data_IF_176541056336
#
_entry.id   IF_176541056336
#
_cell.length_a   1.000
_cell.length_b   1.000
_cell.length_c   1.000
_cell.angle_alpha   90.00
_cell.angle_beta   90.00
_cell.angle_gamma   90.00
#
_symmetry.space_group_name_H-M   'P 1'
#
loop_
_entity.id
_entity.type
_entity.pdbx_description
1 polymer ?
#
# COMPACT_ATOMS: atom_id res chain seq x y z
N UNK A 1 -6.05 -11.49 -16.35
CA UNK A 1 -6.72 -10.89 -17.04
C UNK A 1 -6.58 -9.41 -17.17
N UNK A 2 -5.82 -8.85 -18.41
CA UNK A 2 -5.83 -7.56 -18.17
C UNK A 2 -6.26 -6.92 -18.02
N UNK A 3 -6.16 -5.60 -17.30
CA UNK A 3 -7.08 -4.74 -17.01
C UNK A 3 -7.48 -3.77 -17.72
N UNK A 4 -9.29 -3.86 -17.67
CA UNK A 4 -9.72 -2.67 -18.77
C UNK A 4 -9.80 -1.74 -18.27
N UNK A 5 -10.19 -1.39 -17.11
CA UNK A 5 -10.10 -0.05 -16.66
C UNK A 5 -11.64 -0.14 -16.18
N UNK A 6 -12.56 -0.61 -16.57
CA UNK A 6 -13.48 -0.58 -16.01
C UNK A 6 -14.03 -1.65 -14.76
N UNK A 7 -15.30 -1.63 -14.01
CA UNK A 7 -15.39 -2.66 -12.75
C UNK A 7 -16.05 -3.90 -13.20
N UNK A 8 -15.85 -5.13 -12.53
CA UNK A 8 -16.36 -6.10 -12.72
C UNK A 8 -17.89 -5.99 -13.09
N UNK A 9 -18.70 -5.36 -12.29
CA UNK A 9 -19.74 -5.21 -11.88
C UNK A 9 -20.67 -3.81 -12.61
N UNK A 10 -20.94 -3.34 -14.29
CA UNK A 10 -21.87 -2.58 -14.54
C UNK A 10 -22.83 -2.77 -14.95
N UNK A 11 -23.94 -2.51 -13.88
CA UNK A 11 -24.95 -2.78 -14.10
C UNK A 11 -25.77 -1.49 -14.71
N UNK A 12 -25.86 -1.39 -16.23
CA UNK A 12 -26.33 -0.42 -16.92
C UNK A 12 -26.36 -1.20 -18.02
N UNK A 13 -27.09 -1.63 -18.78
CA UNK A 13 -27.21 -2.30 -20.27
C UNK A 13 -27.96 -0.95 -21.36
N UNK A 14 -27.95 0.23 -21.51
CA UNK A 14 -28.58 1.24 -21.97
C UNK A 14 -28.27 2.90 -21.08
N UNK A 15 -27.00 3.52 -21.63
CA UNK A 15 -27.22 5.09 -22.47
C UNK A 15 -27.12 4.81 -23.65
N UNK A 16 -27.41 5.70 -24.40
CA UNK A 16 -26.85 5.79 -25.73
C UNK A 16 -25.95 7.13 -25.24
N UNK A 17 -24.74 6.79 -24.67
CA UNK A 17 -23.42 7.36 -24.76
C UNK A 17 -22.83 8.00 -25.79
N UNK A 18 -22.95 9.53 -25.88
CA UNK A 18 -22.20 10.43 -26.92
C UNK A 18 -20.67 10.18 -27.11
N UNK A 19 -20.21 9.05 -26.03
CA UNK A 19 -18.66 8.70 -26.07
C UNK A 19 -18.98 6.92 -26.58
N UNK A 20 -17.81 6.85 -26.97
CA UNK A 20 -17.15 5.81 -27.71
C UNK A 20 -16.46 5.29 -26.82
N UNK A 21 -17.31 3.95 -25.78
CA UNK A 21 -16.44 2.71 -24.96
C UNK A 21 -15.12 2.24 -25.53
N UNK A 22 -14.12 2.20 -25.15
CA UNK A 22 -12.36 2.07 -25.72
C UNK A 22 -11.94 1.52 -25.05
N UNK A 23 -12.48 0.24 -23.43
CA UNK A 23 -12.57 -0.71 -22.69
C UNK A 23 -11.70 -1.45 -23.30
N UNK A 24 -12.40 -2.15 -24.52
CA UNK A 24 -11.76 -3.21 -25.20
C UNK A 24 -10.61 -3.55 -25.61
N UNK A 25 -10.10 -2.48 -26.06
CA UNK A 25 -8.95 -1.86 -26.63
C UNK A 25 -7.40 -1.62 -25.41
N UNK A 26 -8.17 -1.44 -24.32
CA UNK A 26 -7.49 -1.11 -23.48
C UNK A 26 -6.31 -2.50 -23.34
N UNK A 27 -6.91 -3.80 -23.58
CA UNK A 27 -6.81 -4.79 -22.95
C UNK A 27 -6.04 -5.59 -24.34
N UNK A 28 -5.21 -4.53 -25.16
CA UNK A 28 -4.20 -4.95 -25.94
C UNK A 28 -2.89 -4.50 -25.52
N UNK A 29 -2.91 -3.36 -24.69
CA UNK A 29 -1.84 -2.99 -23.93
C UNK A 29 -0.93 -3.88 -23.22
N UNK A 30 0.48 -3.77 -24.15
CA UNK A 30 1.43 -4.17 -23.71
C UNK A 30 1.92 -4.50 -22.36
N UNK A 31 1.26 -5.87 -21.30
CA UNK A 31 1.85 -5.96 -19.87
C UNK A 31 2.70 -5.15 -19.57
N UNK A 32 4.25 -5.26 -20.35
CA UNK A 32 5.26 -4.51 -19.51
C UNK A 32 5.10 -2.61 -19.49
N UNK A 33 3.84 -2.03 -19.91
CA UNK A 33 3.97 -0.72 -19.80
C UNK A 33 3.32 -0.58 -18.24
N UNK A 34 1.80 -1.24 -18.19
CA UNK A 34 1.08 -1.39 -16.88
C UNK A 34 0.83 -3.09 -16.17
N UNK A 35 2.29 -3.37 -16.04
CA UNK A 35 2.41 -4.31 -14.65
C UNK A 35 1.67 -4.52 -13.67
N UNK A 36 1.44 -3.62 -12.51
CA UNK A 36 1.06 -3.58 -11.50
C UNK A 36 -1.23 -3.57 -11.89
N UNK A 37 -1.21 -2.94 -12.76
CA UNK A 37 -2.56 -2.10 -12.96
C UNK A 37 -2.92 -3.73 -13.93
N UNK A 38 -2.28 -4.84 -14.52
CA UNK A 38 -2.93 -5.98 -14.87
C UNK A 38 -2.78 -6.85 -13.58
N UNK A 39 -2.16 -6.61 -12.87
CA UNK A 39 -2.07 -7.69 -11.84
C UNK A 39 -2.55 -7.72 -10.87
N UNK A 40 -3.27 -6.57 -10.56
CA UNK A 40 -4.34 -6.02 -9.10
C UNK A 40 -5.92 -5.93 -9.57
N UNK A 41 -5.83 -6.10 -11.56
CA UNK A 41 -6.85 -6.63 -12.07
C UNK A 41 -7.74 -5.64 -11.94
N UNK A 42 -9.05 -5.52 -12.71
CA UNK A 42 -10.68 -4.74 -12.79
C UNK A 42 -11.19 -4.38 -10.97
N UNK A 43 -11.43 -3.03 -10.80
CA UNK A 43 -12.16 -3.11 -9.88
C UNK A 43 -13.72 -3.68 -9.64
N UNK A 44 -13.77 -4.36 -8.43
CA UNK A 44 -15.20 -5.22 -8.13
C UNK A 44 -16.58 -3.64 -8.17
N UNK A 45 -16.18 -2.27 -8.10
CA UNK A 45 -16.97 -1.74 -7.67
C UNK A 45 -17.08 -0.28 -8.13
N UNK A 46 -17.45 0.94 -9.31
CA UNK A 46 -16.91 1.55 -8.96
C UNK A 46 -17.27 2.92 -7.79
N UNK A 47 -16.35 4.32 -8.21
CA UNK A 47 -16.25 5.43 -7.33
C UNK A 47 -18.03 5.71 -7.33
N UNK A 48 -18.76 6.49 -6.51
CA UNK A 48 -19.70 7.22 -6.47
C UNK A 48 -19.74 8.56 -6.51
N UNK A 49 -18.19 8.79 -6.15
CA UNK A 49 -18.72 10.45 -5.38
C UNK A 49 -16.58 10.94 -5.99
N UNK A 50 -16.36 12.22 -6.19
CA UNK A 50 -15.58 12.72 -6.44
C UNK A 50 -14.27 12.58 -5.19
N UNK A 51 -14.92 12.48 -4.30
CA UNK A 51 -14.14 12.01 -2.95
C UNK A 51 -14.37 10.37 -2.35
N UNK A 52 -13.63 9.56 -3.10
CA UNK A 52 -14.25 8.08 -2.59
C UNK A 52 -13.44 7.98 -0.83
N UNK A 53 -14.28 7.99 -0.20
CA UNK A 53 -14.28 7.36 1.10
C UNK A 53 -14.12 5.62 1.66
N UNK A 54 -13.55 5.62 2.71
CA UNK A 54 -13.61 3.96 3.36
C UNK A 54 -13.49 4.23 4.51
N UNK A 55 -14.05 3.20 5.19
CA UNK A 55 -13.85 3.38 6.91
C UNK A 55 -13.30 1.97 7.01
N UNK A 56 -11.98 2.45 8.23
CA UNK A 56 -11.23 1.29 8.76
C UNK A 56 -11.51 1.61 10.29
N UNK A 57 -11.57 0.36 11.22
CA UNK A 57 -11.29 -0.02 12.06
C UNK A 57 -10.15 -0.65 12.56
N UNK A 58 -9.97 -0.88 14.08
CA UNK A 58 -8.56 -1.93 14.18
C UNK A 58 -9.81 -2.50 15.54
N UNK A 59 -8.73 -3.21 16.10
CA UNK A 59 -9.37 -3.90 17.26
C UNK A 59 -8.54 -3.22 18.42
N UNK A 60 -8.91 -3.61 19.75
CA UNK A 60 -8.28 -2.77 20.71
C UNK A 60 -6.73 -3.22 20.47
N UNK A 61 -6.00 -2.15 20.72
CA UNK A 61 -4.46 -2.68 20.73
C UNK A 61 -4.22 -3.33 22.48
N UNK A 62 -3.54 -4.63 22.00
CA UNK A 62 -2.44 -5.50 23.01
C UNK A 62 -1.32 -5.10 23.32
N UNK A 63 -0.93 -3.69 23.05
CA UNK A 63 0.57 -3.38 23.19
C UNK A 63 0.37 -1.86 23.30
N UNK A 64 1.78 -1.52 24.18
CA UNK A 64 2.24 -0.36 24.02
C UNK A 64 3.32 -0.27 24.55
N UNK A 65 3.73 1.09 24.32
CA UNK A 65 5.28 1.19 24.95
C UNK A 65 5.73 1.77 25.97
N UNK A 66 6.42 1.65 26.80
CA UNK A 66 6.68 1.73 28.24
C UNK A 66 7.49 3.81 27.67
N UNK A 67 7.20 4.78 27.88
CA UNK A 67 7.42 6.32 28.03
C UNK A 67 8.34 6.93 28.80
N UNK A 68 9.02 6.12 29.72
CA UNK A 68 9.64 6.83 31.44
C UNK A 68 11.33 6.04 30.84
N UNK A 69 12.41 7.82 31.48
CA UNK A 69 13.44 7.72 31.78
C UNK A 69 14.12 7.03 33.13
N UNK A 70 13.41 8.07 33.89
CA UNK A 70 13.63 7.82 35.43
C UNK A 70 12.79 6.51 35.97
N UNK A 71 13.30 5.38 36.97
CA UNK A 71 12.59 4.72 37.67
C UNK A 71 12.76 5.03 39.45
N UNK A 72 12.02 5.24 39.86
CA UNK A 72 11.95 5.21 41.49
C UNK A 72 10.95 3.79 41.95
N UNK A 73 11.53 3.33 42.66
CA UNK A 73 13.13 3.03 43.20
C UNK A 73 14.09 2.90 42.26
N UNK A 74 13.97 1.96 41.43
CA UNK A 74 14.72 1.55 40.28
C UNK A 74 14.18 0.74 39.16
N UNK A 75 14.97 0.68 38.14
CA UNK A 75 14.39 -0.21 36.91
C UNK A 75 13.67 -1.72 37.10
N UNK A 76 14.03 -2.07 37.74
CA UNK A 76 13.81 -3.75 38.53
C UNK A 76 12.35 -3.48 39.41
N UNK A 77 12.33 -2.28 40.09
CA UNK A 77 11.39 -2.56 40.95
C UNK A 77 10.42 -1.18 41.52
N UNK A 78 10.47 -0.71 40.53
CA UNK A 78 9.58 0.34 40.21
C UNK A 78 8.31 -0.15 39.83
N UNK A 79 7.11 0.51 40.54
CA UNK A 79 5.29 -0.02 40.78
C UNK A 79 4.72 0.72 39.88
N UNK A 80 5.02 2.47 39.85
CA UNK A 80 4.37 3.33 39.18
C UNK A 80 5.43 3.20 37.53
N UNK A 81 4.71 3.04 36.44
CA UNK A 81 5.00 3.17 35.10
C UNK A 81 4.22 3.55 34.37
N UNK A 82 5.01 5.10 33.52
CA UNK A 82 4.48 5.92 32.94
C UNK A 82 4.59 5.11 31.01
N UNK A 83 3.44 4.81 30.62
CA UNK A 83 3.39 4.21 29.24
C UNK A 83 2.33 5.06 28.15
N UNK A 84 2.99 5.06 26.96
CA UNK A 84 2.00 5.84 26.14
C UNK A 84 0.86 6.47 25.89
N UNK A 85 -0.03 5.12 26.06
CA UNK A 85 -1.41 5.19 25.98
C UNK A 85 -1.96 4.49 27.34
N UNK A 86 -2.07 5.09 28.81
CA UNK A 86 -2.82 4.26 29.34
C UNK A 86 -4.12 3.46 29.33
N UNK A 87 -4.87 4.64 28.06
CA UNK A 87 -6.46 4.16 28.25
C UNK A 87 -6.41 2.78 27.32
N UNK A 88 -5.27 2.23 26.99
CA UNK A 88 -5.20 0.57 26.58
C UNK A 88 -5.05 -0.67 27.61
N UNK A 89 -5.11 -0.13 28.92
CA UNK A 89 -4.90 -1.01 29.81
C UNK A 89 -5.77 -0.76 30.74
N UNK A 90 -6.21 -1.46 31.55
CA UNK A 90 -7.35 -1.48 32.64
C UNK A 90 -6.81 -2.26 34.26
N UNK A 91 -7.43 -2.07 35.08
CA UNK A 91 -7.27 -2.75 36.17
C UNK A 91 -7.15 -4.01 36.52
N UNK A 92 -6.48 -4.59 36.48
CA UNK A 92 -6.49 -6.25 36.59
C UNK A 92 -5.96 -6.97 35.42
N UNK A 93 -5.52 -6.40 34.65
CA UNK A 93 -4.85 -6.59 32.94
C UNK A 93 -3.51 -7.43 33.88
N UNK A 94 -3.05 -8.07 32.87
CA UNK A 94 -1.65 -9.14 33.20
C UNK A 94 -0.49 -8.23 32.27
N UNK A 95 0.37 -7.37 32.49
CA UNK A 95 0.90 -7.33 31.20
C UNK A 95 2.84 -7.90 31.52
N UNK A 96 3.54 -8.17 30.13
CA UNK A 96 4.52 -8.77 29.86
C UNK A 96 5.64 -7.63 29.38
N UNK A 97 6.50 -7.05 29.80
CA UNK A 97 7.34 -6.52 29.02
C UNK A 97 8.47 -7.51 27.40
N UNK A 98 8.46 -6.77 26.91
CA UNK A 98 9.37 -7.25 25.66
C UNK A 98 10.60 -8.29 26.28
N UNK A 99 10.78 -9.59 25.40
CA UNK A 99 11.67 -10.06 25.56
C UNK A 99 12.48 -10.65 27.36
N UNK A 100 11.22 -10.43 28.02
CA UNK A 100 11.17 -11.06 29.45
C UNK A 100 9.92 -12.04 29.74
N UNK A 101 10.07 -12.60 30.75
CA UNK A 101 8.86 -13.82 30.90
C UNK A 101 8.30 -13.13 32.14
N UNK A 102 8.86 -11.74 32.87
CA UNK A 102 8.16 -10.90 33.56
C UNK A 102 6.60 -11.09 33.53
N UNK A 103 5.35 -11.44 34.31
CA UNK A 103 4.18 -11.07 34.31
C UNK A 103 4.14 -9.88 35.32
N UNK A 104 3.56 -8.70 35.07
CA UNK A 104 3.24 -7.68 35.70
C UNK A 104 1.66 -7.49 36.30
N UNK A 105 1.11 -7.23 37.40
CA UNK A 105 -0.14 -7.28 37.25
C UNK A 105 -1.12 -5.47 37.77
N UNK A 106 -1.25 -4.64 36.53
CA UNK A 106 -2.04 -3.30 36.80
C UNK A 106 -2.97 -3.64 37.86
N UNK A 107 -2.95 -2.47 38.61
CA UNK A 107 -3.70 -2.27 39.92
C UNK A 107 -4.33 -1.35 39.83
N UNK A 108 -3.84 -0.14 39.19
CA UNK A 108 -4.26 1.35 39.56
C UNK A 108 -4.03 1.85 37.54
N UNK A 109 -4.69 2.44 37.27
CA UNK A 109 -4.56 3.31 35.88
C UNK A 109 -5.29 4.49 36.19
N UNK A 110 -3.45 5.56 36.14
CA UNK A 110 -3.71 7.01 35.85
C UNK A 110 -3.41 7.91 35.06
N UNK A 111 -4.84 8.53 34.18
CA UNK A 111 -3.80 8.76 32.85
C UNK A 111 -3.04 7.94 32.29
N UNK A 112 -1.61 8.27 31.79
CA UNK A 112 -1.10 7.55 31.33
C UNK A 112 0.12 6.26 32.35
N UNK A 113 -0.12 6.76 33.44
CA UNK A 113 0.66 6.11 34.46
C UNK A 113 -0.41 5.01 35.41
N UNK A 114 0.88 3.42 35.13
CA UNK A 114 0.09 2.70 35.58
C UNK A 114 0.66 2.21 36.92
N UNK A 115 0.25 1.76 38.21
CA UNK A 115 0.55 1.21 39.08
C UNK A 115 0.64 -0.29 38.66
N UNK A 116 1.45 -0.83 39.16
CA UNK A 116 1.98 -2.29 39.04
C UNK A 116 2.32 -2.96 40.16
N UNK A 117 1.93 -3.71 39.84
CA UNK A 117 3.08 -5.25 41.11
C UNK A 117 3.46 -5.57 40.17
N UNK A 118 4.80 -6.48 40.26
CA UNK A 118 5.90 -6.67 39.54
C UNK A 118 6.26 -7.96 40.12
N UNK A 119 6.84 -8.72 39.08
CA UNK A 119 6.49 -10.79 39.37
C UNK A 119 5.54 -11.06 39.96
N UNK A 120 4.46 -10.66 39.41
CA UNK A 120 3.16 -11.80 39.37
C UNK A 120 3.39 -13.22 38.99
N UNK A 121 2.61 -14.08 40.33
CA UNK A 121 3.24 -15.28 39.90
C UNK A 121 4.70 -16.06 39.71
N UNK A 122 5.31 -15.47 41.00
CA UNK A 122 6.56 -15.73 41.45
C UNK A 122 7.77 -15.63 40.01
N UNK A 123 7.22 -14.79 39.08
CA UNK A 123 8.12 -14.29 38.02
C UNK A 123 9.39 -13.45 38.10
N UNK A 124 10.27 -13.96 37.63
CA UNK A 124 11.38 -12.89 37.84
C UNK A 124 11.54 -11.39 37.21
N UNK A 125 11.57 -10.48 37.79
CA UNK A 125 11.51 -8.89 38.07
C UNK A 125 12.59 -8.73 36.92
N UNK A 126 12.46 -8.22 35.55
CA UNK A 126 13.18 -7.59 34.66
C UNK A 126 13.61 -5.73 34.65
N UNK A 127 14.61 -5.71 34.55
CA UNK A 127 14.88 -4.16 34.17
C UNK A 127 14.01 -3.53 32.80
N UNK A 128 13.57 -2.95 33.48
CA UNK A 128 12.80 -1.72 32.41
C UNK A 128 13.57 -0.86 31.68
N UNK A 129 13.78 -0.40 30.32
CA UNK A 129 13.91 0.38 29.73
C UNK A 129 13.01 1.13 29.30
N UNK A 130 13.79 2.98 29.00
CA UNK A 130 12.43 3.84 28.24
C UNK A 130 12.16 2.59 26.84
N UNK A 131 10.93 3.07 25.91
CA UNK A 131 10.59 2.98 24.57
C UNK A 131 10.64 0.96 24.98
N UNK A 132 11.04 0.07 25.79
CA UNK A 132 10.57 -1.44 25.91
C UNK A 132 9.01 -1.79 25.74
N UNK A 133 8.73 -2.38 24.81
CA UNK A 133 7.42 -2.89 24.60
C UNK A 133 6.88 -3.90 25.43
N UNK A 134 4.99 -3.39 26.13
CA UNK A 134 4.38 -3.99 26.60
C UNK A 134 3.79 -5.14 26.09
N UNK A 135 2.97 -6.34 26.30
CA UNK A 135 2.01 -6.93 25.60
C UNK A 135 1.53 -7.37 26.88
N UNK A 136 -0.25 -6.53 26.56
CA UNK A 136 -0.85 -7.29 27.87
C UNK A 136 -1.81 -8.53 26.94
N UNK A 137 -1.38 -9.58 28.01
CA UNK A 137 -1.79 -10.80 27.97
C UNK A 137 -3.43 -10.76 28.16
N UNK A 138 -4.37 -9.95 28.75
CA UNK A 138 -5.63 -10.41 28.95
C UNK A 138 -5.20 -9.56 30.68
N UNK A 139 -7.43 -9.09 30.61
CA UNK A 139 -7.74 -9.01 31.85
C UNK A 139 -8.12 -9.99 32.85
N UNK A 140 -7.38 -10.57 34.46
CA UNK A 140 -7.47 -11.19 35.25
C UNK A 140 -8.71 -10.58 36.17
N UNK A 141 -10.08 -10.71 35.83
CA UNK A 141 -11.31 -9.88 36.55
C UNK A 141 -11.21 -11.02 37.94
N UNK A 142 -11.82 -10.31 38.73
CA UNK A 142 -11.83 -11.18 40.33
C UNK A 142 -13.38 -11.86 40.05
N UNK A 143 -13.38 -12.87 40.69
CA UNK A 143 -14.58 -13.67 41.00
C UNK A 143 -15.52 -12.92 41.55
N UNK A 144 -17.19 -12.61 41.05
CA UNK A 144 -18.14 -12.45 41.25
C UNK A 144 -17.80 -10.32 41.32
N UNK A 145 -17.32 -9.95 40.70
CA UNK A 145 -16.53 -8.51 40.45
C UNK A 145 -17.46 -7.91 39.37
N UNK A 146 -18.24 -6.81 39.84
CA UNK A 146 -18.92 -6.16 38.35
C UNK A 146 -18.43 -5.94 37.21
N UNK A 147 -19.02 -5.99 36.10
CA UNK A 147 -18.21 -5.90 34.79
C UNK A 147 -17.54 -4.35 34.34
N UNK A 148 -16.05 -4.76 34.11
CA UNK A 148 -15.15 -3.46 33.86
C UNK A 148 -16.05 -2.71 32.71
N UNK A 149 -15.44 -1.40 32.82
CA UNK A 149 -16.14 -0.34 31.47
C UNK A 149 -15.64 -0.95 30.66
N UNK A 150 -16.76 -0.71 29.53
CA UNK A 150 -16.60 -0.90 28.17
C UNK A 150 -15.49 -0.07 27.29
N UNK A 151 -15.02 -0.63 26.52
CA UNK A 151 -13.99 -0.07 25.60
C UNK A 151 -14.78 -0.33 24.36
N UNK A 152 -14.51 0.85 23.76
CA UNK A 152 -14.87 1.50 22.10
C UNK A 152 -13.74 1.79 21.12
N UNK A 153 -13.68 1.63 20.13
CA UNK A 153 -12.54 1.85 18.88
C UNK A 153 -13.29 2.65 18.41
N UNK A 154 -12.79 3.41 17.70
CA UNK A 154 -13.16 4.94 16.80
C UNK A 154 -12.95 4.55 15.70
N UNK A 155 -13.92 4.30 14.51
CA UNK A 155 -14.14 4.22 13.15
C UNK A 155 -13.11 5.48 12.40
N UNK A 156 -12.03 5.36 11.97
CA UNK A 156 -11.47 5.82 10.93
C UNK A 156 -11.96 6.39 10.26
N UNK A 157 -12.31 7.20 9.39
CA UNK A 157 -12.87 7.80 8.15
C UNK A 157 -11.94 7.96 6.93
N UNK A 158 -11.10 6.86 5.97
CA UNK A 158 -10.02 7.91 4.77
C UNK A 158 -10.79 7.77 3.62
N UNK A 159 -9.99 8.86 3.23
CA UNK A 159 -10.48 9.28 1.46
C UNK A 159 -9.41 9.86 0.62
N UNK A 160 -9.29 9.33 -0.48
CA UNK A 160 -8.93 9.62 -2.08
C UNK A 160 -9.69 10.46 -2.67
N UNK A 161 -8.90 11.21 -3.64
CA UNK A 161 -9.58 12.19 -4.40
C UNK A 161 -9.88 11.47 -5.81
N UNK A 162 -10.49 11.49 -6.85
CA UNK A 162 -10.42 11.10 -8.30
C UNK A 162 -9.91 12.13 -9.28
N UNK A 163 -9.40 11.56 -9.91
CA UNK A 163 -8.23 12.32 -11.01
C UNK A 163 -8.94 12.06 -12.24
N UNK A 164 -9.19 13.46 -12.94
CA UNK A 164 -9.28 13.41 -14.48
C UNK A 164 -8.28 13.09 -15.13
N UNK A 165 -7.88 12.20 -16.07
CA UNK A 165 -7.02 11.35 -17.21
C UNK A 165 -7.84 12.09 -18.54
N UNK A 166 -7.02 12.85 -18.83
CA UNK A 166 -7.62 13.38 -20.48
C UNK A 166 -6.53 13.59 -21.46
N UNK A 167 -6.77 13.40 -22.78
CA UNK A 167 -5.78 13.28 -24.03
C UNK A 167 -6.88 14.25 -25.07
N UNK A 168 -6.33 14.44 -25.85
CA UNK A 168 -6.80 15.32 -27.19
C UNK A 168 -5.96 14.66 -28.43
N UNK A 169 -6.97 14.09 -28.80
CA UNK A 169 -6.52 13.80 -30.45
C UNK A 169 -7.58 14.91 -31.36
N UNK A 170 -6.71 15.01 -32.53
CA UNK A 170 -6.85 15.79 -33.54
C UNK A 170 -6.31 15.46 -34.97
N UNK A 171 -6.99 15.16 -36.08
CA UNK A 171 -6.88 15.00 -37.44
C UNK A 171 -7.33 15.70 -38.39
N UNK A 172 -6.47 16.54 -39.17
CA UNK A 172 -7.12 17.45 -40.04
C UNK A 172 -7.58 16.04 -41.34
N UNK A 173 -8.48 17.08 -42.29
CA UNK A 173 -9.09 16.83 -43.24
C UNK A 173 -8.15 15.95 -44.37
N UNK A 174 -7.17 16.82 -45.00
CA UNK A 174 -5.91 16.42 -45.90
C UNK A 174 -5.55 14.83 -45.32
N UNK A 175 -4.74 14.67 -44.21
CA UNK A 175 -4.24 13.67 -43.42
C UNK A 175 -4.89 12.59 -43.51
N UNK A 176 -6.54 12.75 -43.23
CA UNK A 176 -7.18 11.82 -43.19
C UNK A 176 -7.88 10.92 -44.66
N UNK A 177 -7.78 12.21 -45.66
CA UNK A 177 -7.50 11.95 -46.83
C UNK A 177 -6.65 11.04 -47.56
N UNK A 178 -5.05 10.86 -46.79
CA UNK A 178 -3.98 10.79 -47.12
C UNK A 178 -4.40 9.01 -46.81
N UNK A 179 -3.45 8.64 -48.22
CA UNK A 179 -3.36 6.91 -47.72
C UNK A 179 -2.14 6.70 -47.17
N UNK A 180 -2.16 6.99 -45.77
CA UNK A 180 -0.61 6.78 -44.57
C UNK A 180 -0.39 5.38 -45.03
N UNK A 181 1.02 4.81 -45.35
CA UNK A 181 1.19 3.53 -45.65
C UNK A 181 1.51 2.41 -44.11
N UNK A 182 0.25 1.46 -44.00
CA UNK A 182 0.16 0.83 -43.16
C UNK A 182 -0.62 0.71 -41.76
N UNK A 183 -1.42 1.86 -41.94
CA UNK A 183 -2.79 2.43 -40.87
C UNK A 183 -3.88 2.99 -41.93
N UNK A 184 -4.83 2.02 -41.12
CA UNK A 184 -6.21 2.14 -42.58
C UNK A 184 -6.70 3.66 -41.96
N UNK A 185 -7.06 4.06 -40.47
CA UNK A 185 -7.53 5.15 -40.22
C UNK A 185 -6.48 5.46 -39.27
N UNK A 186 -5.66 7.15 -39.62
CA UNK A 186 -4.81 7.59 -38.25
C UNK A 186 -6.01 8.16 -37.39
N UNK A 187 -7.14 8.12 -37.22
CA UNK A 187 -7.87 8.90 -35.79
C UNK A 187 -8.00 7.81 -35.24
N UNK A 188 -8.38 6.19 -35.41
CA UNK A 188 -8.32 5.04 -34.82
C UNK A 188 -7.00 4.71 -34.03
N UNK A 189 -5.88 4.93 -34.98
CA UNK A 189 -4.50 4.77 -34.53
C UNK A 189 -4.14 5.90 -33.09
N UNK A 190 -4.13 7.16 -33.77
CA UNK A 190 -3.92 8.21 -32.51
C UNK A 190 -5.05 8.01 -31.31
N UNK A 191 -6.37 7.22 -31.33
CA UNK A 191 -6.72 7.38 -30.42
C UNK A 191 -6.54 6.50 -29.49
N UNK A 192 -5.66 5.08 -30.37
CA UNK A 192 -5.12 4.15 -29.47
C UNK A 192 -3.99 4.64 -28.50
N UNK A 193 -3.06 5.16 -29.55
CA UNK A 193 -1.96 6.19 -28.71
C UNK A 193 -2.03 6.68 -27.93
N UNK A 194 -3.05 7.43 -27.80
CA UNK A 194 -3.30 8.50 -26.29
C UNK A 194 -3.92 7.41 -25.33
N UNK A 195 -5.04 6.31 -25.60
CA UNK A 195 -5.47 5.63 -24.45
C UNK A 195 -4.05 4.69 -23.65
N UNK A 196 -2.97 4.29 -23.87
CA UNK A 196 -1.75 3.57 -24.21
C UNK A 196 -1.10 4.90 -22.79
N UNK A 197 -0.95 5.89 -23.85
CA UNK A 197 -0.65 7.15 -22.73
C UNK A 197 -1.43 7.20 -21.46
N UNK A 198 -2.15 7.37 -21.36
CA UNK A 198 -3.26 7.87 -20.44
C UNK A 198 -3.15 6.62 -19.34
N UNK A 199 -3.07 5.14 -20.03
CA UNK A 199 -2.87 4.16 -19.13
C UNK A 199 -1.71 3.74 -18.56
N UNK A 200 -0.57 4.26 -19.10
CA UNK A 200 0.71 4.79 -18.28
C UNK A 200 0.63 5.71 -17.25
N UNK A 201 0.47 6.83 -17.53
CA UNK A 201 0.35 8.01 -16.73
C UNK A 201 -0.83 7.60 -15.27
N UNK A 202 -1.76 6.73 -15.76
CA UNK A 202 -2.22 6.37 -15.09
C UNK A 202 -2.17 5.36 -13.76
N UNK A 203 -0.85 4.14 -14.22
CA UNK A 203 -0.04 3.78 -13.63
C UNK A 203 1.01 4.60 -12.46
N UNK A 204 1.38 5.63 -12.99
CA UNK A 204 2.82 6.31 -12.45
C UNK A 204 2.19 6.98 -11.37
N UNK A 205 0.69 7.46 -11.70
CA UNK A 205 -0.27 7.81 -10.40
C UNK A 205 -0.56 7.57 -9.21
N UNK A 206 -1.04 5.68 -9.93
CA UNK A 206 -1.33 4.45 -8.39
C UNK A 206 -0.24 4.47 -7.80
N UNK A 207 1.29 4.76 -8.48
CA UNK A 207 2.37 4.51 -7.38
C UNK A 207 3.11 5.81 -6.83
N UNK A 208 3.00 6.87 -7.70
CA UNK A 208 3.66 8.17 -7.36
C UNK A 208 3.02 9.32 -7.00
N UNK A 209 1.25 8.78 -6.74
CA UNK A 209 0.51 9.93 -7.30
C UNK A 209 0.12 10.85 -5.40
N UNK A 210 0.37 12.21 -5.70
CA UNK A 210 -0.08 13.32 -4.78
C UNK A 210 -1.42 13.73 -4.65
N UNK A 211 -1.89 13.66 -3.63
CA UNK A 211 -3.06 14.64 -3.41
C UNK A 211 -2.64 15.96 -2.96
N UNK A 212 -3.50 17.49 -3.36
CA UNK A 212 -3.49 18.68 -3.29
C UNK A 212 -3.30 19.11 -1.63
N UNK A 213 -2.27 19.87 -1.17
CA UNK A 213 -2.33 20.11 0.08
C UNK A 213 -3.73 20.93 0.57
N UNK A 214 -4.35 21.56 -0.33
CA UNK A 214 -6.00 22.05 -0.31
C UNK A 214 -7.20 21.32 -0.69
N UNK A 215 -8.16 21.51 -0.27
CA UNK A 215 -9.57 21.24 -0.98
C UNK A 215 -9.66 21.54 -2.41
N UNK A 216 -9.45 20.55 -3.32
CA UNK A 216 -9.71 21.09 -4.62
C UNK A 216 -11.51 21.28 -4.59
N UNK A 217 -12.33 20.98 -3.74
CA UNK A 217 -14.05 21.23 -4.65
C UNK A 217 -14.13 22.54 -4.27
N UNK A 218 -14.53 22.69 -5.40
CA UNK A 218 -14.93 24.84 -6.08
C UNK A 218 -13.97 25.86 -6.21
N UNK A 219 -12.76 25.02 -6.15
CA UNK A 219 -11.56 25.73 -6.72
C UNK A 219 -10.73 25.86 -8.18
N UNK A 220 -11.13 26.83 -9.32
CA UNK A 220 -10.24 27.18 -10.00
C UNK A 220 -9.27 26.70 -10.60
N UNK A 221 -8.45 27.11 -9.54
CA UNK A 221 -6.91 27.06 -9.55
C UNK A 221 -6.39 25.68 -8.84
N UNK A 222 -6.73 24.98 -8.03
CA UNK A 222 -6.89 23.48 -7.32
C UNK A 222 -6.77 22.56 -8.40
N UNK A 223 -5.79 22.05 -8.55
CA UNK A 223 -6.48 20.52 -9.17
C UNK A 223 -6.33 19.52 -8.46
N UNK A 224 -7.40 18.65 -8.52
CA UNK A 224 -7.74 17.42 -8.30
C UNK A 224 -6.87 16.40 -8.88
N UNK A 225 -6.06 15.67 -7.96
CA UNK A 225 -5.36 14.79 -8.17
C UNK A 225 -5.03 13.63 -7.16
N UNK A 226 -4.83 12.42 -7.39
CA UNK A 226 -5.38 11.32 -6.66
C UNK A 226 -4.08 10.86 -5.43
N UNK A 227 -4.28 10.48 -4.71
CA UNK A 227 -3.30 10.18 -3.66
C UNK A 227 -2.24 8.80 -4.11
N UNK A 228 -1.50 8.65 -4.26
CA UNK A 228 -0.54 7.00 -4.87
C UNK A 228 -0.02 6.33 -3.44
N UNK A 229 0.34 4.86 -3.61
CA UNK A 229 0.47 4.24 -2.83
C UNK A 229 1.62 4.57 -1.70
N UNK A 230 2.70 5.61 -2.32
CA UNK A 230 4.00 5.31 -1.83
C UNK A 230 4.04 6.38 -0.84
N UNK A 231 2.88 7.62 -0.80
CA UNK A 231 2.66 8.62 -0.19
C UNK A 231 1.31 8.06 0.91
N UNK A 232 0.57 7.11 0.83
CA UNK A 232 -0.35 6.54 1.98
C UNK A 232 0.42 5.97 2.62
N UNK A 233 1.62 5.29 2.42
CA UNK A 233 2.45 4.57 3.27
C UNK A 233 3.29 5.84 4.22
N UNK A 234 2.56 5.82 4.99
CA UNK A 234 3.40 6.95 6.05
C UNK A 234 4.11 6.54 7.38
N UNK A 235 3.34 5.41 7.98
CA UNK A 235 4.15 4.98 9.24
C UNK A 235 5.10 3.65 8.74
N UNK A 236 4.72 2.45 8.24
CA UNK A 236 5.28 1.51 7.71
C UNK A 236 6.69 1.97 6.17
N UNK A 237 7.26 2.59 6.77
CA UNK A 237 8.50 3.34 5.94
C UNK A 237 9.84 2.79 6.99
N UNK A 238 10.42 1.96 5.79
CA UNK A 238 11.64 1.12 6.51
C UNK A 238 12.70 1.01 5.78
N UNK A 239 14.56 1.31 5.90
CA UNK A 239 15.06 1.70 5.60
C UNK A 239 16.15 0.58 6.65
N UNK A 240 17.60 0.54 5.14
CA UNK A 240 18.70 -0.31 5.92
C UNK A 240 19.33 0.20 7.10
N UNK A 241 19.90 -0.38 7.90
CA UNK A 241 20.55 0.32 9.41
C UNK A 241 20.13 0.80 10.47
N UNK A 242 18.09 1.35 9.95
CA UNK A 242 17.52 1.73 11.04
C UNK A 242 16.96 1.33 11.73
N UNK A 243 16.82 1.38 12.94
CA UNK A 243 15.55 0.31 14.44
C UNK A 243 16.57 -0.74 14.32
N UNK A 244 15.23 -1.74 14.50
CA UNK A 244 15.46 -2.87 14.15
C UNK A 244 16.08 -3.89 12.53
N UNK A 245 15.90 -2.85 11.71
CA UNK A 245 16.29 -3.56 10.28
C UNK A 245 18.39 -3.65 10.39
N UNK A 246 18.17 -4.86 9.75
CA UNK A 246 19.94 -4.88 9.55
C UNK A 246 20.31 -4.32 8.82
N UNK A 247 21.31 -4.76 8.78
CA UNK A 247 22.37 -3.83 7.96
C UNK A 247 22.08 -3.92 6.58
N UNK A 248 22.47 -3.59 4.79
CA UNK A 248 22.57 -3.55 4.01
C UNK A 248 23.74 -4.81 3.15
N UNK A 249 23.62 -5.22 2.09
CA UNK A 249 25.13 -5.76 1.69
C UNK A 249 26.05 -4.83 2.09
N UNK A 250 27.31 -5.72 2.72
CA UNK A 250 28.33 -5.57 3.15
C UNK A 250 28.55 -3.96 4.22
N UNK A 251 27.60 -3.62 5.14
CA UNK A 251 27.18 -2.44 5.84
C UNK A 251 27.06 -1.52 4.72
N UNK A 252 26.15 -1.77 3.92
CA UNK A 252 26.16 -0.10 2.97
C UNK A 252 24.23 -0.24 3.34
N UNK A 253 23.56 0.39 1.91
CA UNK A 253 22.59 0.12 1.62
C UNK A 253 21.09 -0.67 0.47
N UNK A 254 22.27 -1.62 0.12
CA UNK A 254 22.34 -2.52 -0.88
C UNK A 254 21.11 -3.58 -0.16
N UNK A 255 20.21 -3.59 -1.05
CA UNK A 255 18.96 -5.00 -0.86
C UNK A 255 19.62 -6.45 -0.74
N UNK A 256 19.83 -6.69 0.51
CA UNK A 256 19.48 -8.34 0.70
C UNK A 256 18.69 -9.10 1.26
N UNK A 257 18.36 -10.19 1.68
CA UNK A 257 17.66 -11.30 1.71
C UNK A 257 17.35 -10.94 3.35
N UNK A 258 18.15 -10.62 4.41
CA UNK A 258 17.91 -10.12 5.75
C UNK A 258 17.12 -8.83 5.99
N UNK A 259 17.36 -7.60 5.14
CA UNK A 259 16.65 -6.72 5.12
C UNK A 259 15.39 -6.92 4.63
N UNK A 260 15.37 -7.74 3.24
CA UNK A 260 13.79 -8.02 2.61
C UNK A 260 13.08 -8.94 4.20
N UNK A 261 13.59 -9.93 4.08
CA UNK A 261 12.84 -10.12 5.51
C UNK A 261 12.12 -9.81 6.74
N UNK A 262 13.69 -9.11 7.61
CA UNK A 262 13.24 -8.18 8.23
C UNK A 262 11.65 -7.38 8.21
N UNK A 263 11.40 -6.79 6.96
CA UNK A 263 10.69 -5.92 6.56
C UNK A 263 9.24 -6.47 6.84
N UNK A 264 9.24 -7.77 6.14
CA UNK A 264 7.88 -8.73 6.26
C UNK A 264 7.47 -8.86 7.22
N UNK A 265 8.57 -9.35 8.39
CA UNK A 265 8.38 -9.39 9.69
C UNK A 265 7.63 -8.78 10.18
N UNK A 266 8.42 -7.28 9.98
CA UNK A 266 7.49 -6.33 11.27
C UNK A 266 6.39 -5.40 10.28
N UNK A 267 5.89 -6.19 8.84
CA UNK A 267 4.87 -6.03 8.63
C UNK A 267 3.10 -6.68 9.04
N UNK A 268 4.14 -8.29 9.14
CA UNK A 268 3.35 -9.33 9.86
C UNK A 268 2.57 -9.34 11.55
N UNK A 269 3.76 -8.90 12.04
CA UNK A 269 3.89 -8.28 13.47
C UNK A 269 3.13 -7.21 14.02
N UNK A 270 2.71 -6.34 13.21
CA UNK A 270 2.10 -5.31 13.19
C UNK A 270 -0.11 -5.52 12.87
N UNK A 271 0.04 -6.47 11.23
CA UNK A 271 -1.20 -6.37 10.63
C UNK A 271 -1.52 -7.73 10.59
N UNK A 272 -0.69 -8.61 10.96
CA UNK A 272 -0.72 -10.32 10.63
C UNK A 272 -1.69 -10.80 9.18
N UNK A 273 -1.89 -9.52 8.47
CA UNK A 273 -1.45 -9.52 6.89
C UNK A 273 -0.31 -10.59 6.61
N UNK A 274 -0.73 -11.48 5.18
CA UNK A 274 0.07 -11.60 4.36
C UNK A 274 0.22 -10.78 3.07
N UNK A 275 1.80 -10.41 2.90
CA UNK A 275 2.09 -9.70 1.67
C UNK A 275 2.39 -10.98 0.66
N UNK A 276 1.43 -10.35 -0.26
CA UNK A 276 1.58 -11.66 -1.54
C UNK A 276 2.04 -10.57 -3.30
N UNK A 277 2.39 -9.49 -2.82
CA UNK A 277 3.10 -8.86 -3.92
C UNK A 277 4.10 -7.68 -3.63
N UNK A 278 5.68 -8.07 -4.49
CA UNK A 278 6.25 -7.14 -3.81
C UNK A 278 6.53 -6.31 -5.47
N UNK A 279 6.67 -4.79 -5.53
CA UNK A 279 6.98 -4.20 -6.58
C UNK A 279 8.25 -3.47 -6.31
N UNK A 280 8.85 -3.67 -7.83
CA UNK A 280 10.62 -3.24 -7.41
C UNK A 280 10.86 -2.71 -9.39
N UNK A 281 11.29 -1.49 -9.14
CA UNK A 281 12.48 -1.35 -10.17
C UNK A 281 12.99 -2.07 -10.78
N UNK A 282 13.60 -2.25 -11.76
CA UNK A 282 14.76 -3.19 -12.45
C UNK A 282 16.36 -2.96 -11.87
N UNK A 283 16.67 -2.36 -11.43
CA UNK A 283 17.96 -2.31 -10.18
C UNK A 283 17.77 -3.12 -9.54
N UNK A 284 16.40 -3.06 -8.07
CA UNK A 284 16.67 -3.82 -7.64
C UNK A 284 15.66 -5.39 -7.81
N UNK A 285 15.27 -5.64 -8.84
CA UNK A 285 15.32 -7.00 -9.30
C UNK A 285 16.35 -7.84 -9.70
N UNK A 286 17.04 -6.81 -9.94
CA UNK A 286 18.51 -7.68 -10.46
C UNK A 286 18.97 -8.49 -8.81
N UNK A 287 19.17 -7.49 -7.67
CA UNK A 287 19.34 -7.83 -6.42
C UNK A 287 18.83 -8.91 -5.98
N UNK A 288 17.35 -9.05 -5.90
CA UNK A 288 16.58 -9.86 -5.73
C UNK A 288 16.66 -11.00 -6.54
N UNK A 289 16.88 -11.07 -7.98
CA UNK A 289 17.63 -12.52 -8.41
C UNK A 289 19.22 -13.03 -7.94
N UNK A 290 19.38 -12.05 -7.42
CA UNK A 290 20.73 -12.80 -6.64
C UNK A 290 20.63 -12.71 -5.41
N UNK A 291 19.93 -12.93 -4.77
CA UNK A 291 19.50 -13.65 -3.23
C UNK A 291 19.66 -15.41 -3.36
N UNK A 292 19.33 -16.31 -4.83
CA UNK A 292 19.60 -17.64 -5.03
C UNK A 292 20.87 -18.29 -5.39
N UNK A 293 21.91 -16.99 -5.81
CA UNK A 293 23.51 -16.88 -6.08
C UNK A 293 24.02 -18.16 -5.46
N UNK A 294 23.90 -18.93 -3.94
CA UNK A 294 24.80 -19.94 -3.29
C UNK A 294 23.77 -21.10 -3.99
N UNK A 295 22.50 -21.52 -4.46
CA UNK A 295 21.92 -22.43 -4.21
C UNK A 295 21.63 -23.07 -6.03
N UNK A 296 22.69 -22.38 -6.71
CA UNK A 296 22.76 -23.27 -8.25
C UNK A 296 23.41 -24.00 -8.38
N UNK A 297 22.89 -24.78 -8.87
CA UNK A 297 23.03 -26.01 -9.46
C UNK A 297 22.97 -26.14 -11.39
N UNK A 298 23.87 -26.52 -12.05
CA UNK A 298 24.21 -26.64 -13.38
C UNK A 298 24.47 -28.49 -13.70
N UNK A 299 23.98 -29.06 -14.49
CA UNK A 299 24.29 -29.93 -15.46
C UNK A 299 25.46 -29.92 -16.88
N UNK A 300 26.02 -30.50 -17.04
CA UNK A 300 27.48 -30.33 -17.85
C UNK A 300 26.52 -30.03 -19.62
N UNK A 301 25.60 -30.23 -19.45
CA UNK A 301 24.27 -30.02 -20.72
C UNK A 301 23.66 -29.15 -21.38
N UNK A 302 23.26 -28.19 -20.07
CA UNK A 302 23.13 -27.10 -20.25
C UNK A 302 23.19 -25.67 -20.60
N UNK A 303 22.81 -25.77 -22.29
CA UNK A 303 22.99 -24.69 -23.27
C UNK A 303 22.68 -23.10 -22.64
N UNK A 304 21.33 -23.40 -21.70
CA UNK A 304 20.61 -21.97 -21.49
C UNK A 304 20.32 -21.55 -19.99
N UNK A 305 20.79 -20.60 -19.22
CA UNK A 305 21.07 -20.10 -18.07
C UNK A 305 19.99 -18.76 -17.77
N UNK A 306 18.63 -19.04 -16.79
CA UNK A 306 17.95 -18.27 -16.56
C UNK A 306 17.95 -18.30 -15.35
N UNK A 307 17.73 -16.98 -14.60
CA UNK A 307 17.93 -16.51 -13.15
C UNK A 307 16.70 -15.22 -12.86
N UNK A 308 16.02 -15.51 -12.60
CA UNK A 308 15.04 -14.92 -12.46
C UNK A 308 13.85 -15.60 -11.41
N UNK A 309 13.56 -15.05 -10.43
CA UNK A 309 12.89 -15.05 -9.17
C UNK A 309 11.45 -14.45 -9.28
N UNK A 310 10.51 -15.28 -10.42
CA UNK A 310 9.06 -14.73 -10.17
C UNK A 310 8.62 -14.30 -9.13
N UNK A 311 8.53 -15.58 -8.35
CA UNK A 311 7.80 -15.85 -6.85
C UNK A 311 8.93 -15.92 -5.97
N UNK A 312 8.91 -15.09 -4.67
CA UNK A 312 9.64 -15.20 -3.34
C UNK A 312 8.84 -15.63 -2.30
N UNK A 313 9.19 -17.22 -1.80
CA UNK A 313 8.66 -17.39 -0.74
C UNK A 313 9.63 -17.38 0.35
N UNK A 314 8.70 -16.63 1.68
CA UNK A 314 9.40 -16.21 2.86
C UNK A 314 8.74 -16.86 4.18
N UNK A 315 9.38 -17.12 5.55
CA UNK A 315 8.70 -17.29 6.48
C UNK A 315 7.24 -16.76 6.74
N UNK A 316 7.12 -15.38 6.20
CA UNK A 316 6.18 -14.76 6.29
C UNK A 316 4.85 -14.49 5.07
N UNK A 317 5.19 -15.56 4.22
CA UNK A 317 4.10 -15.50 3.03
C UNK A 317 4.94 -15.96 1.28
N UNK A 318 3.83 -16.06 0.53
CA UNK A 318 4.77 -15.84 -0.52
C UNK A 318 4.56 -14.69 -1.32
N UNK A 319 5.14 -14.13 -1.96
CA UNK A 319 5.31 -13.07 -2.61
C UNK A 319 5.47 -12.97 -3.94
N UNK A 320 4.74 -12.74 -5.14
CA UNK A 320 4.91 -12.69 -6.35
C UNK A 320 5.83 -11.64 -6.68
N UNK A 321 6.94 -11.22 -7.41
CA UNK A 321 7.72 -10.34 -7.27
C UNK A 321 7.11 -9.11 -8.87
N UNK A 322 6.82 -8.38 -9.13
CA UNK A 322 6.39 -7.47 -10.14
C UNK A 322 7.39 -6.75 -10.20
N UNK A 323 7.75 -6.43 -11.67
CA UNK A 323 8.73 -5.09 -12.38
C UNK A 323 7.94 -3.96 -13.26
N UNK A 324 8.28 -2.86 -12.55
CA UNK A 324 7.34 -1.72 -12.77
C UNK A 324 8.38 -0.67 -12.43
N UNK A 325 8.39 -0.13 -14.12
CA UNK A 325 9.12 1.21 -14.32
C UNK A 325 9.29 2.84 -13.18
N UNK A 326 7.90 2.40 -12.75
CA UNK A 326 7.48 4.10 -12.07
C UNK A 326 8.04 3.83 -10.59
N UNK A 327 8.42 2.81 -9.98
CA UNK A 327 8.40 2.74 -8.79
C UNK A 327 10.20 3.13 -8.69
N UNK A 328 10.38 4.28 -8.07
CA UNK A 328 11.69 4.83 -7.31
C UNK A 328 12.84 3.53 -7.43
N UNK A 329 13.69 3.93 -8.10
CA UNK A 329 15.14 2.94 -8.12
C UNK A 329 15.79 2.89 -6.23
N UNK A 330 15.09 3.21 -5.73
CA UNK A 330 15.77 3.13 -4.30
C UNK A 330 14.89 2.76 -3.45
N UNK A 331 13.59 2.63 -4.24
CA UNK A 331 12.31 2.20 -2.97
C UNK A 331 11.63 0.26 -3.61
N UNK A 332 11.19 -0.28 -2.68
CA UNK A 332 10.49 -1.47 -2.71
C UNK A 332 8.87 -1.30 -2.14
N UNK A 333 8.02 -1.81 -2.77
CA UNK A 333 6.72 -1.73 -2.38
C UNK A 333 6.27 -3.35 -1.85
N UNK A 334 5.69 -3.51 -1.13
CA UNK A 334 5.47 -4.71 -0.11
C UNK A 334 3.93 -4.65 -0.23
N UNK A 335 3.31 -5.27 -0.38
CA UNK A 335 2.20 -5.04 -0.65
C UNK A 335 1.38 -6.50 -0.53
N UNK A 336 -0.46 -5.87 0.10
CA UNK A 336 -1.02 -7.16 0.32
C UNK A 336 -2.28 -6.46 -0.87
N UNK A 337 -2.32 -7.36 -2.42
CA UNK A 337 -3.51 -6.95 -3.25
C UNK A 337 -4.70 -7.00 -2.74
N UNK A 338 -4.76 -8.06 -2.21
CA UNK A 338 -6.87 -7.75 -1.87
C UNK A 338 -7.23 -6.81 -1.33
N UNK A 339 -6.31 -5.79 -0.87
CA UNK A 339 -6.69 -4.43 -0.01
C UNK A 339 -6.41 -3.30 -0.37
N UNK A 340 -5.76 -3.48 -2.27
CA UNK A 340 -5.72 -2.36 -3.25
C UNK A 340 -6.38 -2.22 -4.16
N UNK A 341 -7.52 -1.74 -5.20
CA UNK A 341 -8.34 -1.86 -5.68
C UNK A 341 -7.94 0.08 -6.71
N UNK A 342 -7.77 -0.33 -7.57
CA UNK A 342 -7.68 1.46 -8.81
C UNK A 342 -9.27 0.93 -9.64
N UNK A 343 -10.33 2.13 -9.01
CA UNK A 343 -11.46 2.33 -9.46
C UNK A 343 -11.94 3.51 -10.47
N UNK A 344 -12.72 3.36 -11.57
CA UNK A 344 -12.95 4.54 -11.92
C UNK A 344 -14.56 4.57 -11.40
N UNK A 345 -14.31 6.67 -11.55
CA UNK A 345 -15.88 6.88 -11.13
C UNK A 345 -16.97 6.55 -12.17
N UNK A 346 -18.04 6.07 -11.41
CA UNK A 346 -19.21 6.10 -11.84
C UNK A 346 -19.71 6.46 -13.23
N UNK A 347 -19.70 5.77 -14.48
CA UNK A 347 -19.80 6.42 -15.82
C UNK A 347 -18.79 7.23 -15.98
N UNK A 348 -17.53 6.88 -15.70
CA UNK A 348 -16.34 8.10 -16.36
C UNK A 348 -15.06 6.99 -16.31
N UNK A 349 -15.45 5.63 -16.82
CA UNK A 349 -14.06 4.70 -17.29
C UNK A 349 -13.47 5.56 -18.62
N UNK A 350 -12.54 5.17 -19.14
CA UNK A 350 -11.97 5.34 -20.28
C UNK A 350 -13.01 5.81 -21.43
N UNK A 351 -13.40 6.33 -22.45
CA UNK A 351 -13.96 6.57 -22.80
C UNK A 351 -13.56 7.54 -24.26
N UNK A 352 -14.08 7.62 -25.51
CA UNK A 352 -13.83 8.35 -26.92
C UNK A 352 -14.77 9.57 -26.78
N UNK A 353 -14.77 10.99 -26.34
CA UNK A 353 -15.62 11.85 -26.96
C UNK A 353 -15.53 12.50 -28.26
N UNK A 354 -16.05 12.68 -29.22
CA UNK A 354 -15.86 13.41 -30.55
C UNK A 354 -16.40 14.81 -29.70
N UNK A 355 -15.03 15.85 -30.10
CA UNK A 355 -15.45 17.56 -29.91
C UNK A 355 -16.05 18.12 -31.44
N UNK A 356 -16.39 19.41 -31.51
CA UNK A 356 -16.99 20.04 -32.63
C UNK A 356 -16.18 19.99 -33.06
N UNK A 357 -15.90 20.04 -34.51
CA UNK A 357 -15.29 19.93 -36.19
C UNK A 357 -15.04 21.80 -35.67
N UNK A 358 -13.98 22.13 -35.45
CA UNK A 358 -13.00 23.39 -35.78
C UNK A 358 -12.11 23.69 -36.85
N UNK A 359 -12.84 24.53 -37.93
CA UNK A 359 -11.95 24.32 -39.39
C UNK A 359 -11.85 22.74 -39.98
N UNK A 360 -10.82 22.47 -40.93
CA UNK A 360 -10.68 21.29 -41.93
C UNK A 360 -10.16 20.11 -40.96
N UNK A 361 -10.33 19.97 -39.49
CA UNK A 361 -9.83 19.03 -38.52
C UNK A 361 -11.06 18.23 -37.40
N UNK A 362 -10.42 17.05 -37.37
CA UNK A 362 -11.48 16.12 -36.68
C UNK A 362 -11.10 15.93 -35.17
N UNK A 363 -11.37 16.28 -34.17
CA UNK A 363 -10.82 16.39 -32.54
C UNK A 363 -11.79 16.04 -32.01
N UNK A 364 -11.23 15.17 -30.97
CA UNK A 364 -11.84 14.49 -30.07
C UNK A 364 -11.04 14.81 -29.11
N UNK A 365 -11.34 13.87 -27.82
CA UNK A 365 -10.58 13.81 -26.49
C UNK A 365 -11.03 12.13 -26.15
N UNK A 366 -9.92 11.61 -25.45
CA UNK A 366 -10.18 10.37 -24.47
C UNK A 366 -10.00 10.76 -22.99
N UNK A 367 -11.01 10.53 -22.62
CA UNK A 367 -11.19 10.48 -20.85
C UNK A 367 -11.15 10.13 -19.99
N UNK A 368 -11.21 9.50 -18.81
CA UNK A 368 -11.38 9.01 -17.62
C UNK A 368 -11.30 9.49 -16.81
N UNK A 369 -11.80 9.15 -15.65
CA UNK A 369 -11.43 9.53 -13.81
C UNK A 369 -11.31 8.02 -13.50
N UNK A 370 -10.30 8.22 -12.21
CA UNK A 370 -10.06 6.82 -11.69
C UNK A 370 -9.41 7.33 -10.19
N UNK A 371 -9.66 6.44 -9.23
CA UNK A 371 -9.05 6.83 -8.01
C UNK A 371 -8.24 5.26 -7.30
N UNK A 372 -7.46 5.71 -6.55
CA UNK A 372 -6.86 4.70 -5.56
C UNK A 372 -7.60 4.57 -4.22
N UNK A 373 -8.15 3.13 -3.97
CA UNK A 373 -8.98 2.58 -2.47
C UNK A 373 -7.26 1.53 -2.32
N UNK A 374 -7.05 2.55 -0.89
CA UNK A 374 -5.90 1.58 -0.54
C UNK A 374 -6.28 1.06 1.14
N UNK A 375 -6.79 0.17 1.67
CA UNK A 375 -6.86 -0.13 2.93
C UNK A 375 -6.41 -0.83 3.83
N UNK A 376 -5.81 -0.44 5.22
CA UNK A 376 -5.37 -0.80 6.02
C UNK A 376 -3.69 -0.37 5.80
N UNK A 377 -3.39 0.57 5.53
CA UNK A 377 -2.20 1.21 5.40
C UNK A 377 -0.95 0.36 6.67
N UNK A 378 -1.51 -0.35 7.81
CA UNK A 378 -0.39 -1.40 8.08
C UNK A 378 -0.38 -2.78 7.51
N UNK A 379 -0.54 -3.05 6.62
CA UNK A 379 -0.95 -4.26 5.88
C UNK A 379 0.35 -4.55 4.76
N UNK A 380 0.47 -2.67 4.38
CA UNK A 380 1.39 -2.62 3.76
C UNK A 380 2.84 -2.05 3.74
N UNK A 381 3.78 -1.93 3.82
CA UNK A 381 4.98 -1.17 3.52
C UNK A 381 6.30 -1.09 2.59
N UNK A 382 7.14 0.10 2.51
CA UNK A 382 7.82 0.54 1.96
C UNK A 382 9.10 0.50 2.45
N UNK A 383 10.11 0.05 1.57
CA UNK A 383 11.44 0.04 1.97
C UNK A 383 12.44 0.87 0.94
N UNK A 384 13.19 1.52 2.07
CA UNK A 384 13.15 3.10 1.36
C UNK A 384 15.56 3.25 1.24
N UNK A 385 15.86 4.31 0.37
CA UNK A 385 16.95 4.39 0.57
C UNK A 385 18.06 3.54 0.26
N UNK A 386 17.55 2.15 -0.71
CA UNK A 386 18.58 1.55 -1.00
C UNK A 386 19.43 1.81 -2.33
N UNK A 387 19.83 1.10 -2.55
CA UNK A 387 21.38 1.62 -3.14
C UNK A 387 21.26 -0.19 -4.67
#
# INVERSE_FOLDING_TARGET
>A
MSYSGKTTFAAGSNLPEIMEDVSDIVGIVSPYETPLLDYLGDAKRPALSTIHEWIEDSLLPNTDTLNQTTFTPDAQNATSLTVQNGSRFQIGDLVRPDASAEVMQVTAVAGNVLTVVRGYGTTAKATLTNGKRFFILGNAALEGADATTARFTLRARKANYTQIFTSTVEVSGSMRAARQHGIDDELEYQKQERLRELLRDLENCVINGVAPASNPQGSSTIRRSMNGMIRLISTNQYAPNTGQMPAGGGSGTDLNEPVLNAALRFIWEQSQGKIDTIVCSGALKRRINGFATGSRAYTPEDMSFRDMISTYESDFGVCRVILSRWVPSDSILLLDSSRISVMPLQGRSFAFKPLAQTGDATAGQVVGEYTLEFKNENAHGIIRGLT
#
